data_IF_776778193525
#
_entry.id   IF_776778193525
#
_cell.length_a   1.000
_cell.length_b   1.000
_cell.length_c   1.000
_cell.angle_alpha   90.00
_cell.angle_beta   90.00
_cell.angle_gamma   90.00
#
_symmetry.space_group_name_H-M   'P 1'
#
loop_
_entity.id
_entity.type
_entity.pdbx_description
1 polymer ?
#
# COMPACT_ATOMS: atom_id res chain seq x y z
N UNK A 1 -9.21 -8.94 -1.57
CA UNK A 1 -10.38 -9.15 -1.17
C UNK A 1 -11.24 -8.82 -0.38
N UNK A 2 -10.12 -10.10 1.04
CA UNK A 2 -10.42 -10.33 2.17
C UNK A 2 -11.62 -9.14 3.06
N UNK A 3 -11.19 -8.00 2.73
CA UNK A 3 -11.68 -6.67 3.16
C UNK A 3 -12.98 -5.99 2.56
N UNK A 4 -13.23 -6.58 1.11
CA UNK A 4 -13.94 -5.92 0.75
C UNK A 4 -15.79 -6.41 0.58
N UNK A 5 -16.55 -5.64 0.68
CA UNK A 5 -17.81 -5.76 0.48
C UNK A 5 -18.32 -5.99 -0.94
N UNK A 6 -19.26 -7.47 -1.11
CA UNK A 6 -19.78 -7.26 -2.49
C UNK A 6 -20.46 -6.61 -3.13
N UNK A 7 -20.69 -5.52 -3.27
CA UNK A 7 -20.99 -4.05 -3.45
C UNK A 7 -19.77 -3.07 -4.23
N UNK A 8 -18.79 -3.19 -3.39
CA UNK A 8 -17.23 -3.02 -3.87
C UNK A 8 -16.67 -3.60 -4.64
N UNK A 9 -16.62 -5.40 -4.40
CA UNK A 9 -16.23 -5.83 -5.26
C UNK A 9 -16.74 -5.81 -6.98
N UNK A 10 -18.30 -5.66 -6.72
CA UNK A 10 -18.59 -5.63 -7.93
C UNK A 10 -18.49 -4.04 -8.75
N UNK A 11 -18.18 -2.88 -8.26
CA UNK A 11 -17.72 -1.29 -8.20
C UNK A 11 -16.72 -1.73 -9.00
N UNK A 12 -15.50 -2.24 -8.37
CA UNK A 12 -14.26 -2.43 -8.96
C UNK A 12 -14.10 -3.38 -10.12
N UNK A 13 -14.94 -4.13 -10.36
CA UNK A 13 -15.02 -5.15 -11.73
C UNK A 13 -15.83 -4.41 -12.96
N UNK A 14 -16.95 -3.42 -12.19
CA UNK A 14 -17.73 -2.62 -13.39
C UNK A 14 -16.46 -1.72 -14.07
N UNK A 15 -15.73 -0.95 -13.12
CA UNK A 15 -14.65 0.04 -13.56
C UNK A 15 -13.25 -0.60 -13.96
N UNK A 16 -12.92 -1.87 -14.14
CA UNK A 16 -12.37 -2.40 -14.83
C UNK A 16 -12.48 -2.56 -16.61
N UNK A 17 -13.97 -3.51 -16.82
CA UNK A 17 -14.30 -3.47 -18.10
C UNK A 17 -14.64 -1.88 -18.60
N UNK A 18 -14.69 -1.19 -17.77
CA UNK A 18 -15.55 -0.13 -18.82
C UNK A 18 -13.95 0.84 -19.06
N UNK A 19 -12.87 -0.06 -18.55
CA UNK A 19 -11.41 0.58 -18.55
C UNK A 19 -10.96 -0.22 -19.63
N UNK A 20 -11.29 -1.26 -20.06
CA UNK A 20 -10.97 -2.47 -20.79
C UNK A 20 -11.95 -1.90 -22.39
N UNK A 21 -13.05 -1.25 -21.98
CA UNK A 21 -13.88 -0.89 -23.48
C UNK A 21 -12.74 0.40 -23.67
N UNK A 22 -12.68 1.17 -22.94
CA UNK A 22 -12.26 2.33 -23.18
C UNK A 22 -11.13 2.28 -23.88
N UNK A 23 -9.79 1.17 -23.63
CA UNK A 23 -8.70 0.48 -24.22
C UNK A 23 -9.14 -0.12 -25.58
N UNK A 24 -9.57 -0.17 -26.09
CA UNK A 24 -10.52 -0.79 -26.90
C UNK A 24 -9.98 -2.75 -27.29
N UNK A 25 -9.92 -2.97 -25.79
CA UNK A 25 -9.53 -4.53 -25.86
C UNK A 25 -10.99 -5.06 -25.98
N UNK A 26 -11.35 -5.44 -27.30
CA UNK A 26 -12.25 -6.33 -27.90
C UNK A 26 -12.56 -7.76 -27.36
N UNK A 27 -11.68 -8.20 -27.01
CA UNK A 27 -11.87 -9.73 -26.59
C UNK A 27 -11.53 -9.72 -25.38
N UNK A 28 -11.79 -9.92 -23.78
CA UNK A 28 -11.59 -9.95 -22.88
C UNK A 28 -11.78 -12.14 -22.63
N UNK A 29 -10.46 -12.83 -21.99
CA UNK A 29 -10.23 -14.03 -21.19
C UNK A 29 -11.72 -13.78 -20.84
N UNK A 30 -12.38 -15.67 -20.63
CA UNK A 30 -13.17 -15.83 -20.09
C UNK A 30 -13.19 -16.07 -18.59
N UNK A 31 -12.08 -15.61 -18.19
CA UNK A 31 -11.61 -15.33 -16.88
C UNK A 31 -10.41 -14.38 -16.17
N UNK A 32 -11.08 -13.10 -16.76
CA UNK A 32 -10.37 -12.38 -16.53
C UNK A 32 -9.78 -11.58 -15.06
N UNK A 33 -10.62 -11.76 -13.87
CA UNK A 33 -10.44 -11.00 -13.30
C UNK A 33 -10.75 -12.79 -12.01
N UNK A 34 -10.02 -12.81 -10.99
CA UNK A 34 -10.05 -13.49 -10.36
C UNK A 34 -10.29 -12.65 -9.05
N UNK A 35 -11.73 -12.82 -8.63
CA UNK A 35 -12.50 -11.91 -7.02
C UNK A 35 -12.68 -13.34 -5.87
N UNK A 36 -11.70 -14.71 -5.97
CA UNK A 36 -12.37 -15.27 -4.90
C UNK A 36 -10.92 -14.77 -3.45
N UNK A 37 -11.25 -14.71 -2.42
CA UNK A 37 -10.03 -15.01 -1.13
C UNK A 37 -8.99 -15.89 -1.31
N UNK A 38 -7.81 -15.68 -0.91
CA UNK A 38 -6.45 -16.41 -1.29
C UNK A 38 -6.70 -17.57 -0.68
N UNK A 39 -7.40 -18.17 0.59
CA UNK A 39 -7.58 -19.18 0.65
C UNK A 39 -8.94 -20.06 0.40
N UNK A 40 -9.71 -19.78 -0.96
CA UNK A 40 -10.52 -20.13 -1.71
C UNK A 40 -10.05 -20.31 -3.10
N UNK A 41 -8.45 -20.22 -3.52
CA UNK A 41 -7.90 -20.11 -4.42
C UNK A 41 -7.53 -21.92 -4.90
N UNK A 42 -7.82 -22.34 -5.52
CA UNK A 42 -7.65 -23.72 -6.04
C UNK A 42 -6.73 -23.81 -7.71
N UNK A 43 -6.28 -25.17 -7.69
CA UNK A 43 -5.33 -25.13 -8.72
C UNK A 43 -5.63 -25.00 -10.14
N UNK A 44 -6.95 -24.64 -10.39
CA UNK A 44 -7.51 -24.12 -11.80
C UNK A 44 -7.36 -22.72 -11.65
N UNK A 45 -7.59 -21.74 -10.35
CA UNK A 45 -6.87 -20.00 -10.37
C UNK A 45 -5.36 -20.33 -10.81
N UNK A 46 -4.95 -20.79 -9.78
CA UNK A 46 -3.30 -20.88 -9.87
C UNK A 46 -3.22 -21.26 -11.62
N UNK A 47 -3.16 -22.39 -12.12
CA UNK A 47 -3.12 -22.65 -13.73
C UNK A 47 -3.47 -21.12 -14.28
N UNK A 48 -4.80 -20.62 -14.38
CA UNK A 48 -4.86 -19.41 -15.00
C UNK A 48 -4.34 -18.05 -14.53
N UNK A 49 -3.74 -17.91 -13.52
CA UNK A 49 -2.56 -17.02 -13.10
C UNK A 49 -0.92 -17.31 -13.83
N UNK A 50 -0.59 -18.74 -13.42
CA UNK A 50 0.54 -19.18 -14.20
C UNK A 50 0.22 -18.75 -15.82
N UNK A 51 -0.70 -19.56 -16.59
CA UNK A 51 -0.64 -18.71 -17.96
C UNK A 51 -1.50 -18.20 -18.59
N UNK A 52 -1.67 -16.92 -17.31
CA UNK A 52 -2.18 -15.66 -18.37
C UNK A 52 -1.40 -15.18 -18.99
N UNK A 53 -0.05 -15.16 -19.27
CA UNK A 53 1.07 -15.02 -20.11
C UNK A 53 1.28 -13.13 -20.45
N UNK A 54 2.24 -12.53 -20.97
CA UNK A 54 1.98 -11.49 -21.37
C UNK A 54 1.60 -11.19 -22.94
N UNK A 55 0.68 -9.78 -22.79
CA UNK A 55 0.00 -9.87 -24.23
C UNK A 55 0.72 -8.70 -24.42
N UNK A 56 0.77 -8.03 -25.61
CA UNK A 56 1.10 -7.15 -26.06
C UNK A 56 -0.48 -6.33 -26.64
N UNK A 57 -0.47 -5.14 -26.42
CA UNK A 57 -1.71 -4.35 -26.79
C UNK A 57 -1.45 -2.80 -26.93
N UNK A 58 -1.85 -2.13 -27.79
CA UNK A 58 -1.82 -0.74 -28.18
C UNK A 58 -2.70 -0.11 -27.33
N UNK A 59 -2.63 0.69 -26.27
CA UNK A 59 -3.38 0.74 -25.33
C UNK A 59 -2.73 3.10 -25.37
N UNK A 60 -4.00 3.24 -25.46
CA UNK A 60 -4.22 4.71 -24.61
C UNK A 60 -3.88 5.15 -23.55
N UNK A 61 -2.84 5.65 -22.82
CA UNK A 61 -2.59 5.75 -21.18
C UNK A 61 -4.21 6.85 -20.79
N UNK A 62 -4.58 6.01 -19.75
CA UNK A 62 -5.20 6.71 -19.04
C UNK A 62 -5.00 7.50 -18.35
N UNK A 63 -5.46 9.43 -18.48
CA UNK A 63 -5.29 10.20 -17.68
C UNK A 63 -5.84 9.76 -16.17
N UNK A 64 -5.31 9.57 -14.75
CA UNK A 64 -6.30 10.19 -13.66
C UNK A 64 -5.79 11.55 -13.16
N UNK A 65 -6.42 12.47 -12.66
CA UNK A 65 -6.32 13.33 -11.76
C UNK A 65 -5.15 13.32 -10.44
N UNK A 66 -4.34 13.59 -10.79
CA UNK A 66 -3.39 14.20 -9.97
C UNK A 66 -3.89 14.63 -8.53
N UNK A 67 -4.68 15.11 -8.60
CA UNK A 67 -5.18 16.31 -7.18
C UNK A 67 -6.10 15.00 -6.48
N UNK A 68 -6.05 14.19 -7.00
CA UNK A 68 -7.21 13.11 -6.09
C UNK A 68 -5.85 11.64 -5.53
N UNK A 69 -4.43 12.12 -6.03
CA UNK A 69 -2.95 11.35 -5.47
C UNK A 69 -2.98 11.50 -4.13
N UNK A 70 -2.95 10.19 -3.29
CA UNK A 70 -2.03 10.26 -2.09
C UNK A 70 -1.22 11.38 -2.16
N UNK A 71 -1.46 11.89 -0.25
CA UNK A 71 -0.19 12.42 -0.21
C UNK A 71 0.79 11.39 0.27
N UNK A 72 1.87 11.67 0.53
CA UNK A 72 3.36 11.16 1.03
C UNK A 72 4.35 11.88 1.79
N UNK A 73 4.17 11.31 3.04
CA UNK A 73 5.51 12.20 3.93
C UNK A 73 6.59 11.23 4.38
N UNK A 74 7.73 12.30 4.14
CA UNK A 74 9.06 11.38 4.41
C UNK A 74 9.59 11.99 6.09
N UNK A 75 10.24 10.62 6.05
CA UNK A 75 10.96 11.00 7.26
C UNK A 75 12.42 10.93 7.40
N UNK A 76 13.30 11.01 7.11
CA UNK A 76 14.65 10.97 6.94
C UNK A 76 15.46 10.67 8.32
N UNK A 77 16.46 9.97 8.37
CA UNK A 77 17.42 9.68 9.10
C UNK A 77 16.78 9.76 10.93
N UNK A 78 15.96 8.96 10.97
CA UNK A 78 15.08 9.17 12.50
C UNK A 78 15.89 8.09 13.31
N UNK A 79 16.17 8.98 14.28
CA UNK A 79 16.59 7.41 15.46
C UNK A 79 15.78 6.78 16.60
N UNK A 80 14.94 5.98 15.67
CA UNK A 80 13.71 4.77 16.16
C UNK A 80 14.14 3.62 16.45
N UNK A 81 13.99 2.71 17.70
CA UNK A 81 14.23 1.71 18.22
C UNK A 81 13.21 0.73 17.56
N UNK A 82 13.34 -0.12 17.40
CA UNK A 82 12.35 -1.25 16.72
C UNK A 82 10.85 -1.00 17.82
N UNK A 83 11.21 -1.20 19.03
CA UNK A 83 9.93 -0.99 20.13
C UNK A 83 9.40 0.39 19.84
N UNK A 84 10.00 1.13 19.80
CA UNK A 84 9.39 2.61 19.58
C UNK A 84 8.19 2.45 18.33
N UNK A 85 9.07 1.96 17.58
CA UNK A 85 8.06 1.83 15.77
C UNK A 85 7.00 0.72 16.24
N UNK A 86 6.71 -0.41 16.78
CA UNK A 86 6.10 -1.71 17.35
C UNK A 86 5.05 -0.56 18.06
N UNK A 87 5.27 0.31 18.75
CA UNK A 87 4.21 1.23 19.64
C UNK A 87 3.46 2.50 18.93
N UNK A 88 4.20 2.78 18.14
CA UNK A 88 3.97 4.48 18.01
C UNK A 88 3.42 4.27 16.41
N UNK A 89 3.44 2.76 14.98
CA UNK A 89 3.03 2.49 14.38
C UNK A 89 1.39 2.43 14.41
N UNK A 90 0.82 1.98 15.53
CA UNK A 90 -0.66 1.36 15.33
C UNK A 90 -1.61 2.83 15.99
N UNK A 91 -0.15 3.73 16.94
CA UNK A 91 -1.04 5.15 17.24
C UNK A 91 -1.48 5.94 16.73
N UNK A 92 -0.56 5.81 15.48
CA UNK A 92 -0.64 7.03 13.82
C UNK A 92 -1.95 6.29 13.14
N UNK A 93 -2.02 5.00 13.03
CA UNK A 93 -3.36 4.63 12.32
C UNK A 93 -4.72 4.92 12.72
N UNK A 94 -4.87 4.98 14.70
CA UNK A 94 -6.02 5.26 15.13
C UNK A 94 -6.28 6.38 15.82
N UNK A 95 -5.37 7.61 15.46
CA UNK A 95 -6.03 9.13 15.83
C UNK A 95 -6.29 9.84 14.29
N UNK A 96 -7.53 10.08 13.91
CA UNK A 96 -7.65 10.59 12.77
C UNK A 96 -7.12 11.89 12.82
N UNK A 97 -6.88 12.64 13.55
CA UNK A 97 -6.11 14.19 13.65
C UNK A 97 -4.79 13.57 12.94
N UNK A 98 -4.16 12.62 12.32
CA UNK A 98 -3.01 12.19 11.52
C UNK A 98 -3.76 12.46 10.21
N UNK A 99 -4.76 12.30 9.95
CA UNK A 99 -5.82 11.98 8.79
C UNK A 99 -5.42 10.58 8.11
N UNK A 100 -5.96 9.94 6.90
CA UNK A 100 -6.33 8.35 6.98
C UNK A 100 -5.01 8.13 6.18
N UNK A 101 -4.28 7.72 7.06
CA UNK A 101 -3.08 6.93 7.10
C UNK A 101 -3.32 5.00 6.33
N UNK A 102 -3.11 5.12 5.13
CA UNK A 102 -2.58 3.37 4.42
C UNK A 102 -1.80 2.67 4.66
N UNK A 103 -0.08 3.33 4.41
CA UNK A 103 0.81 2.52 4.84
C UNK A 103 1.77 3.16 5.63
N UNK A 104 2.35 2.30 6.22
CA UNK A 104 3.60 3.07 6.68
C UNK A 104 4.92 2.17 6.07
N UNK A 105 5.57 2.81 5.49
CA UNK A 105 6.91 1.55 4.84
C UNK A 105 8.54 2.69 5.00
N UNK A 106 9.42 1.63 4.74
CA UNK A 106 10.58 2.12 4.62
C UNK A 106 11.80 0.94 5.35
N UNK A 107 13.03 2.06 5.57
CA UNK A 107 14.24 1.40 6.77
C UNK A 107 14.33 2.01 7.76
N UNK A 108 15.12 1.17 8.66
CA UNK A 108 14.74 2.11 10.19
C UNK A 108 16.45 1.13 10.34
N UNK A 109 17.76 2.26 10.50
CA UNK A 109 18.77 1.78 10.61
C UNK A 109 19.07 2.19 12.20
N UNK A 110 18.98 1.16 13.34
CA UNK A 110 18.69 0.96 14.54
C UNK A 110 20.29 1.54 15.38
N UNK A 111 20.19 1.76 17.02
CA UNK A 111 21.46 2.62 17.64
C UNK A 111 22.48 1.84 17.31
N UNK A 112 22.32 0.55 16.78
CA UNK A 112 22.93 -0.67 17.42
C UNK A 112 23.84 -0.93 15.57
N UNK A 113 23.28 -0.31 14.77
CA UNK A 113 23.99 0.07 13.21
C UNK A 113 23.20 -0.92 12.52
N UNK A 114 22.43 -2.26 13.14
CA UNK A 114 21.54 -3.31 12.11
C UNK A 114 20.54 -2.77 11.50
N UNK A 115 20.09 -3.08 10.53
CA UNK A 115 18.85 -2.67 10.18
C UNK A 115 17.59 -3.16 9.79
N UNK A 116 16.05 -2.70 9.69
CA UNK A 116 15.09 -3.21 9.49
C UNK A 116 14.56 -2.81 8.38
N UNK A 117 12.99 -3.56 7.48
CA UNK A 117 12.85 -3.07 6.77
C UNK A 117 11.17 -2.72 7.37
N UNK A 118 10.75 -1.80 7.65
CA UNK A 118 9.30 -1.34 8.14
C UNK A 118 8.16 -1.47 7.11
N UNK A 119 7.12 -2.11 7.77
CA UNK A 119 5.97 -2.12 6.56
C UNK A 119 4.65 -2.29 7.75
N UNK A 120 4.04 -1.54 8.04
CA UNK A 120 3.00 -1.32 8.95
C UNK A 120 1.58 -0.86 7.92
N UNK A 121 0.67 -1.20 8.49
CA UNK A 121 -0.65 -0.81 7.95
C UNK A 121 -1.79 -1.19 9.04
N UNK A 122 -3.19 -0.58 9.21
CA UNK A 122 -4.19 -0.42 10.21
C UNK A 122 -3.99 -2.17 10.81
N UNK A 123 -3.81 -3.01 10.31
CA UNK A 123 -3.78 -4.49 10.90
C UNK A 123 -2.70 -4.70 11.72
N UNK A 124 -1.70 -4.49 11.05
CA UNK A 124 0.03 -4.99 11.37
C UNK A 124 0.92 -4.07 11.30
N UNK A 125 1.93 -4.06 12.04
CA UNK A 125 3.04 -4.03 11.81
C UNK A 125 3.92 -4.52 11.68
N UNK A 126 4.73 -4.96 10.53
CA UNK A 126 5.96 -6.37 10.36
C UNK A 126 7.49 -5.65 10.12
N UNK A 127 8.19 -5.48 11.56
CA UNK A 127 9.68 -5.25 11.40
C UNK A 127 10.21 -6.69 10.76
N UNK A 128 11.01 -6.30 9.51
CA UNK A 128 12.16 -7.29 8.92
C UNK A 128 13.35 -7.03 9.49
N UNK A 129 14.24 -7.79 9.57
CA UNK A 129 15.97 -7.25 9.58
C UNK A 129 16.35 -7.74 7.97
N UNK A 130 17.23 -6.44 7.87
CA UNK A 130 17.31 -6.43 6.42
C UNK A 130 19.12 -6.03 5.94
N UNK A 131 19.78 -6.55 5.51
CA UNK A 131 21.54 -6.86 5.45
C UNK A 131 21.79 -4.52 5.54
N UNK A 132 20.94 -4.29 4.76
CA UNK A 132 21.26 -2.84 4.66
C UNK A 132 20.07 -1.71 3.99
N UNK A 133 19.84 -0.72 3.42
CA UNK A 133 18.87 0.02 3.77
C UNK A 133 19.32 1.32 3.30
N UNK A 134 17.91 2.53 2.84
CA UNK A 134 17.79 3.70 3.04
C UNK A 134 17.25 4.34 4.35
N UNK A 135 17.70 5.11 5.34
CA UNK A 135 17.05 5.65 6.92
C UNK A 135 15.93 6.45 6.13
N UNK A 136 14.99 5.80 5.71
CA UNK A 136 13.67 6.57 5.41
C UNK A 136 12.29 6.15 5.70
N UNK A 137 11.63 6.96 6.27
CA UNK A 137 10.21 6.32 6.02
C UNK A 137 9.34 7.16 5.41
N UNK A 138 8.13 6.29 5.09
CA UNK A 138 7.28 7.02 3.94
C UNK A 138 5.95 6.46 4.59
N UNK A 139 5.51 7.79 4.86
CA UNK A 139 3.94 7.63 5.81
C UNK A 139 2.98 7.87 4.02
N UNK A 140 1.98 7.16 3.86
CA UNK A 140 1.27 7.23 2.53
C UNK A 140 0.11 7.14 3.13
N UNK A 141 -1.08 8.05 2.85
CA UNK A 141 -2.74 8.25 3.25
C UNK A 141 -3.23 9.83 2.15
N UNK A 142 -4.31 9.87 2.97
CA UNK A 142 -5.16 11.04 2.78
C UNK A 142 -5.21 12.01 3.38
N UNK A 143 -5.19 13.84 3.38
CA UNK A 143 -5.64 14.32 4.28
C UNK A 143 -4.26 13.99 5.41
N UNK A 144 -2.95 14.12 5.13
CA UNK A 144 -2.00 13.77 6.45
C UNK A 144 -1.61 15.31 6.97
N UNK A 145 -1.59 15.27 8.07
CA UNK A 145 -1.24 15.93 9.04
C UNK A 145 0.35 16.25 9.51
N UNK A 146 1.03 16.41 8.74
CA UNK A 146 2.37 16.44 9.38
C UNK A 146 2.79 16.86 10.75
N UNK A 147 1.95 18.01 11.11
CA UNK A 147 2.74 18.72 12.29
C UNK A 147 1.70 17.58 13.84
N UNK A 148 1.10 17.16 13.59
CA UNK A 148 0.27 16.26 14.36
C UNK A 148 1.21 14.84 14.25
N UNK A 149 1.54 14.12 13.05
CA UNK A 149 2.52 12.71 12.93
C UNK A 149 3.90 13.31 13.51
N UNK A 150 4.39 14.17 13.41
CA UNK A 150 5.61 14.41 13.89
C UNK A 150 5.54 14.75 15.26
N UNK A 151 4.86 15.36 16.08
CA UNK A 151 4.38 14.82 17.63
C UNK A 151 4.63 13.45 17.99
N UNK A 152 4.34 12.93 17.50
CA UNK A 152 4.15 10.73 17.72
C UNK A 152 5.99 10.96 17.41
N UNK A 153 6.45 11.09 17.02
CA UNK A 153 7.51 10.50 16.43
C UNK A 153 8.43 11.72 17.14
N UNK A 154 8.03 12.45 17.47
CA UNK A 154 9.16 13.51 18.48
C UNK A 154 10.09 14.78 17.54
N UNK A 155 9.59 15.17 16.46
CA UNK A 155 10.09 16.26 15.47
C UNK A 155 9.59 17.40 16.32
N UNK A 156 10.19 17.92 17.31
CA UNK A 156 9.63 19.44 17.58
C UNK A 156 9.65 20.19 16.35
N UNK A 157 9.38 20.39 15.43
CA UNK A 157 9.24 21.71 14.20
C UNK A 157 10.03 22.98 15.62
N UNK A 158 11.44 22.91 14.45
CA UNK A 158 12.34 24.21 15.26
C UNK A 158 11.80 25.12 14.24
#
# INVERSE_FOLDING_TARGET
IDDANDAQVMDMKNYLFDTYHEIKIQTLPKQVIIDKPLDQLNDSDYKAIMTSGWHNAEYTKLWFDTDKSYDSLYFMNMDFTAEFLEESCPKLFQDPNCGNIFRIKGFQQLPDGSWLSVNATKKQTVLTPVPNGQAILIIIGEDLHQDVIERYWGRSCV
#
